data_IF_625252602920
#
_entry.id   IF_625252602920
#
_cell.length_a   1.000
_cell.length_b   1.000
_cell.length_c   1.000
_cell.angle_alpha   90.00
_cell.angle_beta   90.00
_cell.angle_gamma   90.00
#
_symmetry.space_group_name_H-M   'P 1'
#
loop_
_entity.id
_entity.type
_entity.pdbx_description
1 polymer ?
#
# COMPACT_ATOMS: atom_id res chain seq x y z
N UNK A 1 9.59 -28.41 9.46
CA UNK A 1 8.64 -28.40 8.14
C UNK A 1 7.77 -27.51 8.26
N UNK A 2 7.08 -26.27 8.57
CA UNK A 2 6.03 -25.72 9.23
C UNK A 2 5.85 -24.27 8.59
N UNK A 3 6.63 -24.33 7.33
CA UNK A 3 6.72 -22.89 6.84
C UNK A 3 5.61 -22.80 5.80
N UNK A 4 4.22 -23.54 5.18
CA UNK A 4 3.14 -23.44 3.94
C UNK A 4 2.14 -23.66 3.89
N UNK A 5 1.81 -23.94 5.37
CA UNK A 5 -0.27 -24.00 5.53
C UNK A 5 -0.92 -22.63 5.45
N UNK A 6 -0.14 -21.37 5.14
CA UNK A 6 -0.66 -20.27 4.83
C UNK A 6 -0.72 -19.34 3.61
N UNK A 7 -0.31 -20.56 2.93
CA UNK A 7 -0.15 -19.84 1.36
C UNK A 7 -1.17 -19.60 0.68
N UNK A 8 -2.60 -20.52 0.76
CA UNK A 8 -3.59 -19.86 0.47
C UNK A 8 -4.51 -18.44 1.68
N UNK A 9 -4.03 -18.28 2.31
CA UNK A 9 -4.26 -17.03 2.82
C UNK A 9 -3.55 -15.22 2.06
N UNK A 10 -2.70 -16.03 1.27
CA UNK A 10 -2.04 -15.15 0.21
C UNK A 10 -3.10 -14.84 -1.35
N UNK A 11 -4.53 -15.70 -1.37
CA UNK A 11 -4.89 -15.57 -2.43
C UNK A 11 -5.05 -14.10 -2.46
N UNK A 12 -4.62 -13.32 -2.71
CA UNK A 12 -4.71 -11.72 -2.99
C UNK A 12 -6.19 -11.35 -3.00
N UNK A 13 -6.86 -11.26 -2.74
CA UNK A 13 -8.28 -10.27 -2.89
C UNK A 13 -7.92 -9.37 -4.30
N UNK A 14 -8.90 -9.34 -5.09
CA UNK A 14 -8.53 -8.73 -6.40
C UNK A 14 -8.96 -6.94 -6.07
N UNK A 15 -10.07 -7.34 -4.72
CA UNK A 15 -10.18 -5.73 -4.46
C UNK A 15 -8.82 -5.52 -3.49
N UNK A 16 -7.99 -5.57 -2.79
CA UNK A 16 -6.89 -5.65 -2.44
C UNK A 16 -5.50 -5.24 -3.34
N UNK A 17 -5.32 -5.95 -4.83
CA UNK A 17 -4.67 -5.36 -5.62
C UNK A 17 -5.06 -4.06 -6.18
N UNK A 18 -6.24 -3.80 -6.70
CA UNK A 18 -7.04 -2.54 -7.03
C UNK A 18 -6.80 -1.35 -6.42
N UNK A 19 -6.79 -1.64 -5.30
CA UNK A 19 -6.58 -0.73 -3.61
C UNK A 19 -5.06 -0.12 -3.82
N UNK A 20 -4.12 -1.17 -3.70
CA UNK A 20 -2.44 -0.81 -3.86
C UNK A 20 -2.03 -0.22 -5.38
N UNK A 21 -2.90 -0.14 -6.38
CA UNK A 21 -2.86 0.44 -7.67
C UNK A 21 -3.81 1.51 -7.51
N UNK A 22 -4.50 1.81 -7.16
CA UNK A 22 -4.75 2.95 -6.52
C UNK A 22 -4.38 3.94 -5.92
N UNK A 23 -3.55 3.58 -4.74
CA UNK A 23 -2.84 4.09 -3.85
C UNK A 23 -1.45 4.69 -4.71
N UNK A 24 -1.13 4.23 -5.07
CA UNK A 24 0.35 4.27 -6.18
C UNK A 24 -0.04 5.20 -6.60
N UNK A 25 -1.15 5.04 -7.48
CA UNK A 25 -1.20 6.27 -8.68
C UNK A 25 -1.80 7.63 -7.81
N UNK A 26 -2.76 7.39 -6.74
CA UNK A 26 -2.25 8.79 -6.09
C UNK A 26 -1.34 9.38 -5.44
N UNK A 27 -0.46 8.60 -5.04
CA UNK A 27 0.66 8.97 -4.57
C UNK A 27 1.65 9.72 -5.56
N UNK A 28 2.28 8.76 -6.82
CA UNK A 28 2.44 9.47 -7.68
C UNK A 28 2.20 10.85 -8.18
N UNK A 29 0.94 11.17 -8.33
CA UNK A 29 0.32 12.81 -8.25
C UNK A 29 0.77 13.91 -6.69
N UNK A 30 1.41 13.45 -6.29
CA UNK A 30 2.01 13.93 -5.08
C UNK A 30 0.80 14.09 -3.59
N UNK A 31 -0.51 13.20 -3.82
CA UNK A 31 -1.01 13.16 -2.98
C UNK A 31 -0.34 12.51 -1.53
N UNK A 32 -0.49 12.89 -0.39
CA UNK A 32 -0.01 12.16 0.94
C UNK A 32 -1.16 10.67 1.06
N UNK A 33 -0.34 10.08 1.44
CA UNK A 33 -0.04 8.56 1.71
C UNK A 33 -1.26 8.72 2.62
N UNK A 34 -1.79 9.25 3.90
CA UNK A 34 -2.23 9.52 4.99
C UNK A 34 -3.74 9.88 4.21
N UNK A 35 -3.63 11.01 3.27
CA UNK A 35 -5.29 11.57 2.81
C UNK A 35 -5.72 10.14 2.31
N UNK A 36 -4.76 9.61 1.40
CA UNK A 36 -5.05 8.63 -0.10
C UNK A 36 -5.91 7.44 1.46
N UNK A 37 -5.17 6.69 2.41
CA UNK A 37 -5.76 6.11 2.83
C UNK A 37 -7.02 6.15 3.61
N UNK A 38 -7.64 7.53 3.83
CA UNK A 38 -8.78 8.15 4.32
C UNK A 38 -9.51 8.38 2.91
N UNK A 39 -9.65 7.79 1.75
CA UNK A 39 -10.42 7.98 0.51
C UNK A 39 -11.42 6.71 0.69
N UNK A 40 -12.53 7.38 0.35
CA UNK A 40 -13.95 6.27 0.96
C UNK A 40 -13.69 5.41 -0.44
N UNK A 41 -12.52 5.40 -1.12
CA UNK A 41 -12.73 4.44 -2.46
C UNK A 41 -11.66 3.10 -1.28
N UNK A 42 -10.58 3.63 -0.45
CA UNK A 42 -9.77 2.63 -0.11
C UNK A 42 -10.46 1.82 1.19
N UNK A 43 -11.17 3.02 2.34
CA UNK A 43 -12.03 2.16 3.39
C UNK A 43 -13.04 1.34 2.88
N UNK A 44 -13.92 1.51 2.03
CA UNK A 44 -15.08 0.54 1.25
C UNK A 44 -14.69 -0.19 1.00
N UNK A 45 -12.87 -0.55 0.46
CA UNK A 45 -12.35 -1.94 0.40
C UNK A 45 -11.51 -2.81 1.64
N UNK A 46 -10.95 -2.28 2.15
CA UNK A 46 -10.19 -2.29 3.05
C UNK A 46 -11.00 -2.11 4.43
N UNK A 47 -11.72 -2.98 4.74
CA UNK A 47 -12.76 -2.55 5.84
C UNK A 47 -11.81 -2.69 7.13
N UNK A 48 -11.03 -3.35 7.17
CA UNK A 48 -10.32 -3.69 8.72
C UNK A 48 -8.93 -2.66 8.91
N UNK A 49 -8.60 -2.22 9.67
CA UNK A 49 -7.54 -1.90 10.09
C UNK A 49 -5.77 -2.62 9.86
N UNK A 50 -6.45 -3.99 10.30
CA UNK A 50 -5.32 -4.91 9.67
C UNK A 50 -5.07 -4.93 8.17
N UNK A 51 -6.40 -4.90 7.39
CA UNK A 51 -6.35 -5.06 5.93
C UNK A 51 -5.30 -4.09 5.54
N UNK A 52 -5.36 -2.73 6.03
CA UNK A 52 -4.70 -1.23 5.81
C UNK A 52 -2.98 -1.73 6.27
N UNK A 53 -2.66 -2.29 7.38
CA UNK A 53 -1.78 -2.21 7.86
C UNK A 53 -1.02 -3.30 6.55
N UNK A 54 -1.52 -4.64 6.36
CA UNK A 54 -1.07 -5.09 5.57
C UNK A 54 -0.66 -4.58 4.02
N UNK A 55 -1.44 -3.60 3.65
CA UNK A 55 -1.31 -2.89 2.69
C UNK A 55 0.28 -2.45 2.68
N UNK A 56 -0.23 -1.42 3.60
CA UNK A 56 1.78 -0.90 3.97
C UNK A 56 2.84 -1.91 3.68
N UNK A 57 2.90 -2.86 4.15
CA UNK A 57 3.53 -4.23 4.19
C UNK A 57 3.95 -4.74 2.68
N UNK A 58 3.51 -4.16 1.88
CA UNK A 58 3.58 -4.38 0.59
C UNK A 58 4.73 -3.73 -0.29
N UNK A 59 5.91 -4.84 -1.28
CA UNK A 59 6.81 -4.03 -1.18
C UNK A 59 6.17 -3.12 -2.54
N UNK A 60 5.43 -3.10 -3.52
CA UNK A 60 5.10 -1.94 -4.29
C UNK A 60 4.92 -0.69 -3.50
N UNK A 61 4.00 -0.90 -2.55
CA UNK A 61 3.82 0.51 -1.41
C UNK A 61 4.74 0.91 -0.89
N UNK A 62 5.80 0.28 -0.49
CA UNK A 62 7.10 0.80 0.05
C UNK A 62 8.01 0.97 -0.95
N UNK A 63 7.98 0.69 -2.28
CA UNK A 63 8.37 1.03 -3.44
C UNK A 63 8.14 2.80 -3.66
N UNK A 64 6.76 2.75 -3.54
CA UNK A 64 6.58 3.76 -4.20
C UNK A 64 6.70 5.31 -3.49
N UNK A 65 6.51 4.75 -2.22
CA UNK A 65 6.12 5.66 -0.53
C UNK A 65 8.03 5.78 -0.47
N UNK A 66 8.80 5.09 -0.36
CA UNK A 66 10.11 5.28 -0.50
C UNK A 66 11.10 5.50 -1.19
N UNK A 67 10.78 5.42 -2.70
CA UNK A 67 11.15 6.34 -3.64
C UNK A 67 11.13 8.15 -3.19
N UNK A 68 9.90 8.72 -2.76
CA UNK A 68 9.65 9.93 -2.91
C UNK A 68 10.84 10.33 -1.11
N UNK A 69 10.70 9.86 -0.54
CA UNK A 69 11.98 10.27 0.98
C UNK A 69 13.22 9.40 0.47
N UNK A 70 13.20 9.12 -0.50
CA UNK A 70 14.80 8.54 -1.00
C UNK A 70 15.83 10.45 -1.92
N UNK A 71 14.19 10.24 -2.82
CA UNK A 71 14.59 11.71 -3.47
C UNK A 71 14.31 13.45 -3.02
N UNK A 72 13.56 13.07 -2.00
CA UNK A 72 13.66 14.45 -1.13
C UNK A 72 14.76 14.57 -0.16
N UNK A 73 14.89 13.38 0.23
CA UNK A 73 16.96 13.17 1.02
C UNK A 73 17.47 13.88 0.24
N UNK A 74 18.08 13.44 -1.02
CA UNK A 74 18.78 13.86 -2.34
C UNK A 74 18.59 15.37 -2.37
N UNK A 75 17.43 15.88 -2.63
CA UNK A 75 17.41 17.19 -2.68
C UNK A 75 17.68 18.13 -1.46
N UNK A 76 18.36 17.66 -0.30
CA UNK A 76 18.24 17.97 0.67
C UNK A 76 20.26 18.23 1.24
N UNK A 77 20.72 17.30 0.39
CA UNK A 77 22.29 17.29 0.19
C UNK A 77 22.65 18.16 -0.48
#
# INVERSE_FOLDING_TARGET
MLQNIFSFLVQKSAAEERVAQYVIREHDRGRSLAEILDDRYVVNRLTTAEQRARLLDRPEIIRAVGGDIAEAAKISV
#
